data_IF_879587012024
#
_entry.id   IF_879587012024
#
_cell.length_a   1.000
_cell.length_b   1.000
_cell.length_c   1.000
_cell.angle_alpha   90.00
_cell.angle_beta   90.00
_cell.angle_gamma   90.00
#
_symmetry.space_group_name_H-M   'P 1'
#
loop_
_entity.id
_entity.type
_entity.pdbx_description
1 polymer ?
#
# COMPACT_ATOMS: atom_id res chain seq x y z
N UNK A 1 13.73 -26.53 11.63
CA UNK A 1 13.25 -25.30 11.12
C UNK A 1 12.02 -25.26 10.38
N UNK A 2 11.29 -24.86 10.30
CA UNK A 2 9.80 -24.93 9.51
C UNK A 2 9.67 -23.98 8.47
N UNK A 3 9.43 -24.05 7.35
CA UNK A 3 9.14 -23.11 6.06
C UNK A 3 9.34 -21.58 6.52
N UNK A 4 8.65 -21.46 7.40
CA UNK A 4 8.24 -19.62 7.85
C UNK A 4 9.40 -19.01 8.61
N UNK A 5 9.93 -20.22 9.47
CA UNK A 5 11.09 -20.00 9.68
C UNK A 5 12.27 -19.86 9.66
N UNK A 6 12.40 -20.72 8.08
CA UNK A 6 13.29 -20.59 7.28
C UNK A 6 12.80 -19.46 6.18
N UNK A 7 12.34 -19.20 5.51
CA UNK A 7 11.83 -17.71 4.99
C UNK A 7 12.25 -16.77 5.77
N UNK A 8 12.17 -16.15 7.22
CA UNK A 8 12.38 -15.33 8.03
C UNK A 8 13.91 -15.47 7.96
N UNK A 9 14.35 -16.10 8.41
CA UNK A 9 16.23 -16.56 7.95
C UNK A 9 16.68 -15.89 6.61
N UNK A 10 15.90 -16.55 5.19
CA UNK A 10 16.35 -15.91 4.12
C UNK A 10 16.06 -14.40 3.90
N UNK A 11 15.07 -13.56 5.08
CA UNK A 11 14.78 -12.56 4.75
C UNK A 11 15.81 -11.83 4.71
N UNK A 12 16.41 -11.97 6.64
CA UNK A 12 17.25 -11.17 7.37
C UNK A 12 18.96 -11.27 6.40
N UNK A 13 19.04 -12.67 5.36
CA UNK A 13 20.50 -12.92 4.98
C UNK A 13 20.01 -11.83 3.28
N UNK A 14 18.63 -11.38 2.88
CA UNK A 14 18.64 -10.52 1.87
C UNK A 14 18.83 -9.46 2.35
N UNK A 15 18.53 -8.93 3.73
CA UNK A 15 18.94 -7.76 3.38
C UNK A 15 20.52 -7.58 4.00
N UNK A 16 20.70 -8.15 4.81
CA UNK A 16 22.21 -7.70 5.57
C UNK A 16 23.11 -8.71 4.43
N UNK A 17 23.27 -9.34 3.39
CA UNK A 17 24.03 -9.92 2.96
C UNK A 17 23.68 -9.91 1.28
N UNK A 18 22.77 -9.38 0.85
CA UNK A 18 22.33 -9.45 -0.75
C UNK A 18 21.94 -10.70 -1.26
N UNK A 19 21.42 -11.89 -0.15
CA UNK A 19 21.26 -12.97 -0.65
C UNK A 19 19.86 -12.91 -1.94
N UNK A 20 20.21 -13.30 -2.92
CA UNK A 20 18.99 -14.18 -4.19
C UNK A 20 18.11 -15.01 -3.77
N UNK A 21 17.22 -15.11 -4.18
CA UNK A 21 16.49 -16.51 -4.10
C UNK A 21 16.69 -16.57 -5.77
N UNK A 22 16.39 -18.45 -5.85
CA UNK A 22 16.63 -19.20 -7.40
C UNK A 22 15.69 -18.68 -8.25
N UNK A 23 16.31 -18.51 -9.59
CA UNK A 23 15.47 -17.53 -10.42
C UNK A 23 14.81 -19.12 -10.89
N UNK A 24 13.24 -18.94 -11.23
CA UNK A 24 12.41 -20.07 -11.55
C UNK A 24 12.63 -20.38 -13.41
N UNK A 25 13.08 -21.87 -13.62
CA UNK A 25 13.19 -21.63 -15.23
C UNK A 25 12.01 -21.36 -15.71
N UNK A 26 10.68 -21.23 -15.51
CA UNK A 26 9.31 -20.90 -15.98
C UNK A 26 8.96 -20.04 -14.93
N UNK A 27 8.30 -18.99 -15.65
CA UNK A 27 7.43 -18.30 -14.25
C UNK A 27 5.70 -18.79 -14.71
N UNK A 28 5.26 -18.46 -13.66
CA UNK A 28 4.22 -18.92 -12.87
C UNK A 28 3.11 -18.14 -13.71
N UNK A 29 1.91 -18.88 -14.00
CA UNK A 29 0.94 -17.94 -14.53
C UNK A 29 0.08 -17.97 -13.05
N UNK A 30 0.06 -18.36 -12.25
CA UNK A 30 -0.58 -18.10 -10.65
C UNK A 30 0.18 -17.21 -9.88
N UNK A 31 -0.98 -16.20 -9.97
CA UNK A 31 -0.36 -15.22 -9.06
C UNK A 31 -1.49 -15.17 -7.87
N UNK A 32 -0.64 -14.66 -6.71
CA UNK A 32 -1.09 -14.39 -5.15
C UNK A 32 -1.35 -12.79 -4.87
N UNK A 33 -2.32 -12.15 -4.55
CA UNK A 33 -2.41 -10.95 -4.49
C UNK A 33 -2.53 -10.84 -2.93
N UNK A 34 -1.18 -10.33 -2.34
CA UNK A 34 -0.93 -9.86 -0.94
C UNK A 34 -1.55 -8.61 -0.34
N UNK A 35 -2.24 -8.37 0.33
CA UNK A 35 -3.13 -6.65 1.08
C UNK A 35 -1.68 -6.30 1.78
N UNK A 36 -2.21 -5.68 1.93
CA UNK A 36 -1.12 -4.86 3.65
C UNK A 36 -0.04 -5.57 3.92
N UNK A 37 1.17 -5.50 3.95
CA UNK A 37 1.73 -7.24 4.55
C UNK A 37 2.23 -6.11 6.22
N UNK A 38 1.41 -5.37 6.58
CA UNK A 38 1.90 -4.61 8.04
C UNK A 38 1.41 -5.77 9.43
N UNK A 39 2.45 -6.75 9.13
CA UNK A 39 2.06 -7.86 10.26
C UNK A 39 4.21 -7.99 10.27
N UNK A 40 4.19 -8.84 11.70
CA UNK A 40 5.40 -9.09 11.73
C UNK A 40 6.17 -10.20 10.92
N UNK A 41 7.40 -10.09 10.71
CA UNK A 41 8.22 -11.40 9.71
C UNK A 41 7.50 -12.83 9.99
N UNK A 42 7.34 -12.90 11.16
CA UNK A 42 6.93 -14.00 11.61
C UNK A 42 5.40 -14.26 11.62
N UNK A 43 4.87 -13.96 11.53
CA UNK A 43 3.20 -13.64 10.96
C UNK A 43 3.02 -13.68 9.41
N UNK A 44 3.80 -13.03 8.92
CA UNK A 44 3.16 -12.86 7.03
C UNK A 44 4.07 -14.14 6.92
N UNK A 45 5.27 -14.32 7.07
CA UNK A 45 6.16 -16.21 6.70
C UNK A 45 4.57 -17.43 7.37
N UNK A 46 3.87 -16.88 7.95
CA UNK A 46 3.23 -18.25 8.91
C UNK A 46 2.04 -17.80 8.36
N UNK A 47 1.18 -16.76 7.75
CA UNK A 47 0.29 -17.20 6.45
C UNK A 47 1.03 -17.20 4.98
N UNK A 48 2.10 -17.13 4.35
CA UNK A 48 2.61 -17.63 3.32
C UNK A 48 2.73 -18.89 3.19
N UNK A 49 3.08 -19.50 4.27
CA UNK A 49 3.52 -21.14 4.61
C UNK A 49 1.71 -21.96 4.50
N UNK A 50 0.88 -21.17 4.95
CA UNK A 50 0.13 -21.87 5.33
C UNK A 50 -0.92 -21.90 3.86
N UNK A 51 -0.96 -20.92 2.87
CA UNK A 51 -1.37 -19.97 1.31
C UNK A 51 -0.57 -21.57 0.69
N UNK A 52 0.60 -22.31 1.23
CA UNK A 52 1.70 -23.49 0.39
C UNK A 52 2.57 -22.64 -0.35
N UNK A 53 2.74 -21.61 -0.64
CA UNK A 53 3.72 -20.83 -1.17
C UNK A 53 5.10 -20.69 -1.42
N UNK A 54 5.66 -21.42 -0.28
CA UNK A 54 6.66 -21.82 0.16
C UNK A 54 7.61 -22.45 -0.10
N UNK A 55 9.08 -22.79 -0.66
CA UNK A 55 9.68 -23.93 -0.45
C UNK A 55 10.17 -24.41 1.28
N UNK A 56 10.77 -25.46 0.84
CA UNK A 56 11.25 -25.88 2.45
C UNK A 56 12.45 -25.10 2.70
N UNK A 57 13.02 -24.22 1.54
CA UNK A 57 14.28 -23.15 1.67
C UNK A 57 13.84 -21.95 2.25
N UNK A 58 12.70 -22.04 2.17
CA UNK A 58 12.27 -20.54 2.49
C UNK A 58 12.07 -19.38 1.97
N UNK A 59 11.86 -19.62 0.44
CA UNK A 59 11.68 -19.00 -1.08
C UNK A 59 10.38 -19.15 -1.47
N UNK A 60 9.83 -18.55 -1.77
CA UNK A 60 8.63 -18.56 -3.11
C UNK A 60 8.60 -19.57 -4.05
N UNK A 61 7.70 -20.53 -4.26
CA UNK A 61 7.41 -21.82 -5.14
C UNK A 61 8.01 -21.63 -6.80
N UNK A 62 8.56 -21.63 -7.47
CA UNK A 62 8.86 -21.70 -8.74
C UNK A 62 7.69 -21.31 -9.79
N UNK A 63 6.63 -21.58 -9.05
CA UNK A 63 5.11 -22.14 -9.84
C UNK A 63 4.32 -21.08 -9.18
N UNK A 64 4.23 -20.07 -8.30
CA UNK A 64 3.70 -19.00 -8.08
C UNK A 64 4.43 -17.52 -7.86
N UNK A 65 3.32 -16.57 -8.64
CA UNK A 65 3.64 -15.28 -8.63
C UNK A 65 3.31 -14.50 -7.18
N UNK A 66 3.83 -13.58 -6.79
CA UNK A 66 3.67 -12.74 -5.73
C UNK A 66 3.37 -10.79 -6.05
N UNK A 67 2.35 -10.80 -5.85
CA UNK A 67 1.80 -9.30 -6.14
C UNK A 67 1.36 -8.79 -4.45
N UNK A 68 2.58 -7.77 -4.39
CA UNK A 68 1.79 -7.23 -2.70
C UNK A 68 1.83 -5.72 -3.27
N UNK A 69 0.22 -5.64 -2.68
CA UNK A 69 -0.07 -4.02 -2.73
C UNK A 69 0.71 -2.94 -1.84
N UNK A 70 1.72 -2.72 -1.79
CA UNK A 70 2.40 -1.68 -0.92
C UNK A 70 1.66 -1.73 0.95
N UNK A 71 2.38 -0.84 1.75
CA UNK A 71 2.17 -0.87 3.49
C UNK A 71 2.84 -1.98 3.66
N UNK A 72 4.73 -2.01 3.11
CA UNK A 72 5.58 -2.51 3.89
C UNK A 72 6.10 -2.52 5.26
N UNK A 73 5.77 -1.67 5.96
CA UNK A 73 6.03 -0.89 6.69
C UNK A 73 5.13 -0.34 8.07
N UNK A 74 5.40 -0.39 9.05
CA UNK A 74 4.17 0.20 10.27
C UNK A 74 3.04 -0.94 10.91
N UNK A 75 3.71 -2.17 11.45
CA UNK A 75 2.66 -3.55 12.00
C UNK A 75 2.76 -2.57 13.24
N UNK A 76 3.55 -2.83 13.64
CA UNK A 76 3.82 -2.54 15.60
C UNK A 76 2.86 -1.61 16.08
N UNK A 77 2.11 -2.23 16.97
CA UNK A 77 1.36 -0.96 17.69
C UNK A 77 2.54 -0.62 18.85
N UNK A 78 3.82 -0.75 18.89
CA UNK A 78 4.97 -0.70 19.45
C UNK A 78 5.65 0.31 18.68
N UNK A 79 6.39 1.40 18.80
CA UNK A 79 7.58 2.07 18.59
C UNK A 79 8.80 1.02 18.71
N UNK A 80 8.70 0.55 18.10
CA UNK A 80 10.50 -0.09 17.74
C UNK A 80 11.01 0.29 16.31
N UNK A 81 12.85 -0.01 17.10
CA UNK A 81 13.51 -0.30 15.74
C UNK A 81 13.28 -1.38 14.94
N UNK A 82 13.05 -2.55 15.76
CA UNK A 82 13.05 -3.86 15.56
C UNK A 82 11.64 -4.23 14.64
N UNK A 83 10.68 -3.53 14.48
CA UNK A 83 9.43 -3.83 13.70
C UNK A 83 9.79 -2.77 12.49
N UNK A 84 10.47 -1.59 12.33
CA UNK A 84 11.21 -0.90 11.49
C UNK A 84 11.86 -1.65 10.44
N UNK A 85 12.73 -2.83 11.05
CA UNK A 85 13.74 -3.66 10.22
C UNK A 85 12.87 -4.95 10.09
N UNK A 86 11.70 -4.70 10.66
CA UNK A 86 11.26 -6.21 9.98
C UNK A 86 10.25 -6.11 8.51
N UNK A 87 9.94 -4.85 8.44
CA UNK A 87 9.25 -4.15 7.40
C UNK A 87 10.80 -4.18 5.95
N UNK A 88 11.29 -3.63 6.41
CA UNK A 88 12.75 -3.55 5.25
C UNK A 88 13.53 -5.08 4.86
N UNK A 89 13.32 -5.92 6.32
CA UNK A 89 13.46 -7.41 5.56
C UNK A 89 12.65 -8.08 4.83
N UNK A 90 11.40 -7.90 4.88
CA UNK A 90 10.38 -8.23 3.97
C UNK A 90 10.22 -7.67 2.62
N UNK A 91 10.66 -6.65 2.59
CA UNK A 91 10.54 -6.04 1.36
C UNK A 91 12.15 -5.73 0.63
N UNK A 92 13.22 -6.60 1.12
CA UNK A 92 14.04 -7.04 1.13
C UNK A 92 13.96 -8.76 0.27
N UNK A 93 13.31 -9.66 1.08
CA UNK A 93 13.13 -10.83 0.55
C UNK A 93 12.19 -10.90 -0.58
N UNK A 94 11.39 -9.90 -1.07
CA UNK A 94 10.48 -9.61 -2.12
C UNK A 94 11.06 -9.35 -3.22
N UNK A 95 11.99 -8.25 -2.62
CA UNK A 95 13.19 -7.82 -4.27
C UNK A 95 14.41 -9.10 -4.27
N UNK A 96 14.64 -9.93 -3.53
CA UNK A 96 15.68 -11.36 -4.01
C UNK A 96 14.91 -11.76 -4.80
N UNK A 97 13.58 -11.82 -5.06
CA UNK A 97 13.34 -12.71 -6.22
C UNK A 97 13.07 -12.18 -7.33
N UNK A 98 12.99 -12.67 -8.75
CA UNK A 98 12.74 -12.02 -10.29
C UNK A 98 11.61 -11.46 -9.80
N UNK A 99 11.79 -9.86 -10.70
CA UNK A 99 10.81 -9.24 -10.95
C UNK A 99 9.59 -9.62 -11.72
N UNK A 100 10.07 -11.34 -13.08
CA UNK A 100 8.65 -11.77 -13.04
C UNK A 100 7.99 -12.29 -11.99
N UNK A 101 8.80 -13.18 -10.86
CA UNK A 101 7.95 -13.30 -9.92
C UNK A 101 7.32 -12.22 -8.55
N UNK A 102 7.83 -11.51 -8.54
CA UNK A 102 7.68 -10.63 -7.32
C UNK A 102 6.82 -9.36 -7.89
N UNK A 103 6.02 -8.83 -7.71
CA UNK A 103 5.59 -7.46 -7.99
C UNK A 103 5.25 -6.55 -7.18
N UNK A 104 6.36 -5.40 -6.62
CA UNK A 104 6.24 -4.92 -5.77
C UNK A 104 5.27 -3.07 -5.68
N UNK A 105 3.89 -2.83 -5.24
CA UNK A 105 3.23 -1.88 -5.72
C UNK A 105 4.08 -0.93 -4.17
N UNK A 106 3.80 0.52 -4.54
CA UNK A 106 3.94 1.57 -3.65
C UNK A 106 2.68 1.62 -2.60
N UNK A 107 2.36 1.49 -1.32
CA UNK A 107 1.36 2.13 -0.85
C UNK A 107 1.69 4.02 0.24
N UNK A 108 1.42 4.12 0.74
CA UNK A 108 1.17 5.51 1.40
C UNK A 108 2.31 5.20 2.58
N UNK A 109 2.58 4.55 3.54
CA UNK A 109 3.68 4.29 4.42
C UNK A 109 4.79 4.42 3.82
N UNK A 110 4.84 3.27 2.61
CA UNK A 110 5.93 3.24 1.57
C UNK A 110 6.50 4.60 1.31
N UNK A 111 6.36 5.26 0.44
CA UNK A 111 6.46 6.77 -0.47
C UNK A 111 6.83 7.46 1.12
N UNK A 112 5.88 7.77 1.68
CA UNK A 112 6.26 8.41 2.96
C UNK A 112 8.03 8.72 3.70
N UNK A 113 8.63 7.21 3.35
CA UNK A 113 9.87 7.40 3.59
C UNK A 113 10.98 8.26 2.69
N UNK A 114 10.66 8.27 1.82
CA UNK A 114 11.44 9.23 0.71
C UNK A 114 10.49 10.16 0.22
N UNK A 115 9.66 10.58 1.03
CA UNK A 115 8.94 12.26 0.98
C UNK A 115 8.92 12.82 2.57
N UNK A 116 7.89 13.07 3.31
CA UNK A 116 7.90 13.52 4.54
C UNK A 116 9.33 13.34 5.55
N UNK A 117 9.74 11.79 5.37
CA UNK A 117 10.60 11.22 6.10
C UNK A 117 11.72 11.62 5.39
N UNK A 118 12.27 12.21 3.75
CA UNK A 118 13.42 12.58 2.91
C UNK A 118 14.81 12.85 4.20
N UNK A 119 15.70 12.51 4.71
CA UNK A 119 16.41 12.89 5.27
C UNK A 119 16.31 13.07 6.93
N UNK A 120 15.28 12.00 7.20
CA UNK A 120 15.30 12.20 8.70
C UNK A 120 15.72 11.14 9.00
N UNK A 121 16.19 11.41 10.80
CA UNK A 121 16.85 10.53 11.63
C UNK A 121 15.83 10.02 12.48
N UNK A 122 16.54 8.76 13.07
CA UNK A 122 15.62 8.12 13.99
C UNK A 122 15.15 9.06 15.35
N UNK A 123 16.41 10.03 15.56
CA UNK A 123 15.79 10.91 16.85
C UNK A 123 14.74 11.99 16.39
N UNK A 124 14.98 12.50 15.46
CA UNK A 124 13.92 13.47 14.73
C UNK A 124 12.45 13.00 14.64
N UNK A 125 12.65 11.77 14.06
CA UNK A 125 10.91 11.00 14.38
C UNK A 125 10.34 10.67 15.72
N UNK A 126 11.13 10.40 16.42
CA UNK A 126 10.77 10.13 17.73
C UNK A 126 10.53 11.67 18.29
N UNK A 127 11.51 12.68 18.25
CA UNK A 127 10.55 13.84 19.13
C UNK A 127 9.50 14.80 18.20
N UNK A 128 9.37 14.41 17.08
CA UNK A 128 8.13 14.54 16.24
C UNK A 128 6.94 13.65 16.43
N UNK A 129 7.34 12.79 16.98
CA UNK A 129 5.93 11.64 17.31
C UNK A 129 5.41 11.76 19.15
N UNK A 130 6.47 12.18 19.57
CA UNK A 130 6.42 12.45 21.06
C UNK A 130 5.89 14.02 21.27
N UNK A 131 6.19 14.64 20.37
CA UNK A 131 5.13 16.00 20.37
C UNK A 131 4.04 16.20 20.14
N UNK A 132 3.85 15.31 18.33
CA UNK A 132 2.45 15.13 18.33
C UNK A 132 1.68 14.06 19.38
N UNK A 133 1.85 13.35 20.38
CA UNK A 133 1.24 12.32 21.33
C UNK A 133 1.14 14.24 22.31
N UNK A 134 2.26 14.84 22.74
CA UNK A 134 1.66 16.23 23.78
C UNK A 134 0.29 16.90 23.05
N UNK A 135 0.41 16.82 22.45
CA UNK A 135 -0.66 18.07 21.13
C UNK A 135 -2.23 16.94 21.28
N UNK A 136 -1.93 16.14 21.01
CA UNK A 136 -3.14 15.19 21.19
C UNK A 136 -3.74 15.20 22.55
N UNK A 137 -3.28 15.32 23.18
CA UNK A 137 -3.38 15.35 24.89
C UNK A 137 -4.48 17.18 25.13
N UNK A 138 -4.34 17.40 24.32
CA UNK A 138 -4.79 18.99 24.74
C UNK A 138 -6.17 18.68 24.18
N UNK A 139 -7.32 20.01 25.12
CA UNK A 139 -7.99 19.38 24.49
C UNK A 139 -9.03 20.01 23.66
N UNK A 140 -8.42 21.56 22.94
CA UNK A 140 -9.24 22.49 22.37
C UNK A 140 -8.31 22.20 21.04
N UNK A 141 -9.00 22.44 19.71
CA UNK A 141 -8.25 22.12 18.32
C UNK A 141 -7.61 23.74 18.00
N UNK A 142 -7.80 24.75 18.66
CA UNK A 142 -6.99 26.08 18.93
C UNK A 142 -6.07 25.84 19.38
N UNK A 143 -5.61 24.93 20.77
CA UNK A 143 -4.55 24.44 21.28
C UNK A 143 -3.68 23.74 20.63
N UNK A 144 -4.45 22.80 20.05
CA UNK A 144 -3.57 22.11 18.39
C UNK A 144 -2.50 22.49 17.60
N UNK A 145 -3.74 23.99 17.18
CA UNK A 145 -3.14 24.60 16.42
C UNK A 145 -2.04 25.47 16.98
N UNK A 146 -1.75 25.91 18.08
CA UNK A 146 -1.02 26.80 18.47
C UNK A 146 0.31 26.05 18.11
N UNK A 147 0.06 24.99 19.31
CA UNK A 147 0.90 24.04 19.54
C UNK A 147 1.89 23.49 18.61
N UNK A 148 0.92 23.13 17.43
CA UNK A 148 1.88 22.77 16.12
C UNK A 148 2.58 23.68 14.92
N UNK A 149 1.99 25.39 15.19
CA UNK A 149 2.48 26.25 15.18
C UNK A 149 4.10 26.57 15.76
N UNK A 150 4.06 26.37 16.87
CA UNK A 150 5.39 26.91 17.64
C UNK A 150 6.44 25.93 17.38
N UNK A 151 5.72 24.54 17.81
CA UNK A 151 6.73 22.87 17.13
C UNK A 151 7.41 23.17 15.74
N UNK A 152 6.41 23.70 14.73
CA UNK A 152 7.24 23.77 13.19
C UNK A 152 8.08 25.21 13.04
N UNK A 153 8.08 26.46 13.97
CA UNK A 153 8.80 27.32 14.32
C UNK A 153 9.87 27.24 14.92
N UNK A 154 10.01 25.71 15.89
CA UNK A 154 11.15 25.19 16.53
C UNK A 154 12.18 24.45 15.82
N UNK A 155 11.17 23.83 15.16
CA UNK A 155 11.49 22.41 14.42
C UNK A 155 11.15 22.22 13.10
N UNK A 156 12.09 23.43 12.16
CA UNK A 156 11.57 23.50 10.54
C UNK A 156 12.24 22.15 9.66
N UNK A 157 12.97 21.59 10.54
CA UNK A 157 13.78 20.65 9.85
C UNK A 157 13.55 18.94 10.14
N UNK A 158 12.37 18.90 11.00
CA UNK A 158 12.20 17.81 11.37
C UNK A 158 10.56 17.38 10.72
N UNK A 159 10.56 15.69 10.72
CA UNK A 159 9.64 15.60 9.51
C UNK A 159 8.13 16.09 10.34
N UNK A 160 6.69 16.24 9.97
CA UNK A 160 5.53 16.53 10.05
C UNK A 160 5.07 15.62 11.72
N UNK A 161 4.62 16.32 12.27
CA UNK A 161 4.62 15.36 14.04
C UNK A 161 3.41 14.32 13.60
N UNK A 162 2.59 14.51 13.02
CA UNK A 162 1.16 13.63 12.47
C UNK A 162 1.58 12.58 11.64
N UNK A 163 2.62 13.08 10.82
CA UNK A 163 3.06 11.92 10.11
C UNK A 163 4.05 10.93 10.68
N UNK A 164 5.01 11.32 11.89
CA UNK A 164 5.34 10.51 12.59
C UNK A 164 4.40 9.50 13.90
N UNK A 165 3.26 10.28 13.97
CA UNK A 165 2.58 9.38 14.82
C UNK A 165 1.93 8.89 13.64
N UNK A 166 1.25 8.69 12.93
CA UNK A 166 0.70 7.85 11.86
C UNK A 166 1.67 6.71 11.10
N UNK A 167 2.80 7.08 10.82
CA UNK A 167 3.60 6.02 10.76
C UNK A 167 4.02 5.54 12.18
N UNK A 168 4.18 4.45 12.65
CA UNK A 168 4.47 3.77 13.96
C UNK A 168 5.65 3.48 14.00
N UNK A 169 6.51 3.15 12.94
CA UNK A 169 7.87 2.72 13.41
C UNK A 169 8.83 3.54 12.03
N UNK A 170 9.81 4.31 12.35
CA UNK A 170 10.91 4.56 11.41
C UNK A 170 12.23 4.40 11.85
N UNK A 171 13.16 3.76 10.56
CA UNK A 171 14.69 3.58 10.92
C UNK A 171 14.64 4.56 8.97
N UNK A 172 15.90 5.30 9.08
CA UNK A 172 16.92 5.52 7.94
C UNK A 172 16.85 3.97 7.19
N UNK A 173 16.81 2.70 7.29
CA UNK A 173 17.21 1.89 6.33
C UNK A 173 16.01 1.49 5.83
N UNK A 174 14.90 2.10 6.02
CA UNK A 174 13.41 2.11 5.25
C UNK A 174 13.55 2.94 3.93
N UNK A 175 13.99 4.38 4.39
CA UNK A 175 14.46 5.07 3.10
C UNK A 175 15.22 5.11 2.30
N UNK A 176 16.41 3.86 2.74
CA UNK A 176 17.24 3.73 1.80
C UNK A 176 17.52 2.47 1.32
N UNK A 177 15.84 1.72 1.62
CA UNK A 177 15.52 0.76 0.75
C UNK A 177 14.86 1.14 -0.11
N UNK A 178 13.98 2.22 -0.11
CA UNK A 178 12.37 2.71 -1.02
C UNK A 178 13.19 3.02 -2.31
N UNK A 179 14.57 3.88 -1.91
CA UNK A 179 15.01 4.74 -2.97
C UNK A 179 15.90 3.90 -3.55
N UNK A 180 16.73 2.44 -3.54
CA UNK A 180 17.19 2.05 -4.06
C UNK A 180 16.41 1.08 -4.85
N UNK A 181 15.22 0.49 -4.50
CA UNK A 181 14.33 -0.05 -5.55
C UNK A 181 13.34 0.80 -5.97
N UNK A 182 12.68 2.06 -5.84
CA UNK A 182 12.71 3.32 -7.25
C UNK A 182 13.26 3.16 -7.85
N UNK A 183 15.00 3.54 -7.73
CA UNK A 183 16.07 3.77 -8.67
C UNK A 183 15.80 2.58 -9.52
N UNK A 184 16.16 1.70 -8.84
CA UNK A 184 15.82 0.28 -9.63
C UNK A 184 14.45 -0.36 -10.79
N UNK A 185 13.81 0.94 -10.36
CA UNK A 185 12.54 0.46 -11.10
C UNK A 185 11.82 -1.25 -10.54
N UNK A 186 12.21 -1.29 -9.56
CA UNK A 186 11.79 -2.30 -8.65
C UNK A 186 9.99 -2.06 -7.78
N UNK A 187 9.77 -0.81 -7.81
CA UNK A 187 8.53 -0.66 -7.25
C UNK A 187 7.44 -0.13 -8.85
N UNK A 188 6.33 0.08 -8.31
CA UNK A 188 5.34 0.66 -9.48
C UNK A 188 3.94 1.38 -8.39
N UNK A 189 3.42 2.01 -9.16
CA UNK A 189 2.19 2.18 -8.60
C UNK A 189 0.64 1.45 -8.97
N UNK A 190 1.19 0.68 -10.09
CA UNK A 190 -0.15 0.00 -10.50
C UNK A 190 0.60 -1.30 -11.34
N UNK A 191 -0.34 -2.65 -11.17
CA UNK A 191 0.02 -3.45 -12.03
C UNK A 191 -1.70 -4.28 -12.54
N UNK A 192 -1.42 -5.40 -13.92
CA UNK A 192 -2.28 -6.02 -13.94
C UNK A 192 -2.05 -7.45 -13.72
N UNK A 193 -3.39 -8.02 -13.36
CA UNK A 193 -3.32 -9.50 -14.01
C UNK A 193 -5.15 -9.95 -14.06
N UNK A 194 -4.99 -11.16 -14.62
CA UNK A 194 -6.43 -11.91 -15.09
C UNK A 194 -7.13 -12.50 -14.25
N UNK A 195 -8.59 -12.51 -13.99
CA UNK A 195 -9.54 -13.27 -13.27
C UNK A 195 -9.28 -14.52 -14.16
N UNK A 196 -10.14 -15.35 -13.34
CA UNK A 196 -10.38 -16.77 -14.26
C UNK A 196 -11.21 -16.61 -15.29
N UNK A 197 -12.23 -15.61 -14.84
CA UNK A 197 -13.16 -15.15 -16.64
C UNK A 197 -12.03 -14.74 -17.84
N UNK A 198 -10.66 -14.69 -17.63
CA UNK A 198 -10.04 -14.27 -18.36
C UNK A 198 -9.89 -12.38 -18.55
N UNK A 199 -11.01 -11.74 -17.54
CA UNK A 199 -10.72 -10.03 -17.52
C UNK A 199 -9.49 -10.28 -16.82
N UNK A 200 -8.91 -8.28 -17.65
CA UNK A 200 -8.16 -7.71 -16.82
C UNK A 200 -8.97 -7.07 -15.66
N UNK A 201 -7.69 -7.14 -14.83
CA UNK A 201 -7.90 -6.28 -13.52
C UNK A 201 -6.84 -5.16 -13.25
N UNK A 202 -7.29 -4.16 -12.89
CA UNK A 202 -6.08 -3.17 -12.29
C UNK A 202 -5.91 -3.59 -10.88
N UNK A 203 -4.71 -3.21 -10.69
CA UNK A 203 -4.52 -3.73 -9.16
C UNK A 203 -3.10 -2.62 -8.63
N UNK A 204 -3.82 -1.59 -7.96
CA UNK A 204 -3.28 -0.66 -6.93
C UNK A 204 -3.11 -0.15 -5.82
N UNK A 205 -2.65 0.59 -4.86
CA UNK A 205 -2.61 0.52 -3.45
C UNK A 205 -3.95 0.74 -3.17
N UNK A 206 -5.01 2.01 -3.40
CA UNK A 206 -5.73 1.99 -3.16
C UNK A 206 -7.10 2.49 -3.76
N UNK A 207 -6.77 2.44 -4.47
CA UNK A 207 -7.79 2.77 -6.01
C UNK A 207 -7.44 4.09 -7.05
N UNK A 208 -8.15 3.87 -8.07
CA UNK A 208 -8.06 5.13 -9.02
C UNK A 208 -9.81 5.70 -8.79
N UNK A 209 -10.01 6.91 -9.32
CA UNK A 209 -11.27 7.36 -9.51
C UNK A 209 -10.95 8.08 -10.89
N UNK A 210 -12.11 8.73 -11.11
CA UNK A 210 -12.02 9.61 -12.69
C UNK A 210 -10.88 10.45 -12.43
N UNK A 211 -10.33 11.03 -11.24
CA UNK A 211 -9.58 12.34 -11.19
C UNK A 211 -7.95 12.01 -11.54
N UNK A 212 -7.73 10.27 -10.88
CA UNK A 212 -6.52 10.11 -11.60
C UNK A 212 -6.49 9.69 -12.72
N UNK A 213 -7.64 8.73 -13.29
CA UNK A 213 -7.02 8.57 -15.00
C UNK A 213 -7.25 9.82 -15.82
N UNK A 214 -8.23 11.14 -15.48
CA UNK A 214 -7.92 12.65 -15.90
C UNK A 214 -6.41 13.05 -16.12
N UNK A 215 -6.04 13.13 -14.73
CA UNK A 215 -4.59 13.27 -14.43
C UNK A 215 -3.70 12.94 -15.21
N UNK A 216 -3.28 11.42 -15.20
CA UNK A 216 -2.40 10.68 -16.36
C UNK A 216 -2.94 10.55 -17.61
N UNK A 217 -4.30 11.20 -18.18
CA UNK A 217 -4.64 10.86 -19.09
C UNK A 217 -5.01 9.73 -19.66
N UNK A 218 -5.45 8.39 -18.99
CA UNK A 218 -5.95 6.97 -19.13
C UNK A 218 -6.99 6.99 -19.10
N UNK A 219 -7.54 6.02 -20.38
CA UNK A 219 -8.81 4.75 -20.53
C UNK A 219 -9.15 4.71 -19.13
N UNK A 220 -10.25 4.08 -18.98
CA UNK A 220 -10.54 3.04 -18.71
C UNK A 220 -10.18 1.63 -18.57
N UNK A 221 -9.29 1.23 -19.08
CA UNK A 221 -8.96 0.40 -19.36
C UNK A 221 -7.46 -0.16 -18.48
N UNK A 222 -7.22 -1.34 -17.99
CA UNK A 222 -6.88 -1.22 -16.78
C UNK A 222 -5.44 -1.40 -17.26
N UNK A 223 -4.92 -1.70 -18.41
CA UNK A 223 -3.18 -1.77 -19.01
C UNK A 223 -2.87 -0.46 -19.19
N UNK A 224 -3.60 0.30 -19.72
CA UNK A 224 -3.35 1.76 -19.90
C UNK A 224 -3.23 2.65 -19.13
N UNK A 225 -3.88 2.15 -17.87
CA UNK A 225 -4.41 2.98 -16.55
C UNK A 225 -2.82 2.89 -15.98
N UNK A 226 -2.35 1.29 -15.92
CA UNK A 226 -0.98 1.03 -15.41
C UNK A 226 0.31 1.23 -15.79
N UNK A 227 -0.08 1.35 -16.92
CA UNK A 227 1.14 2.10 -17.75
C UNK A 227 1.13 3.36 -17.41
N UNK A 228 0.07 4.17 -17.61
CA UNK A 228 0.45 5.79 -17.32
C UNK A 228 0.66 6.07 -16.16
N UNK A 229 0.04 5.86 -15.03
CA UNK A 229 0.49 5.60 -13.29
C UNK A 229 1.85 5.30 -12.94
N UNK A 230 2.56 3.77 -14.10
CA UNK A 230 3.63 3.88 -13.91
C UNK A 230 5.05 4.97 -14.54
N UNK A 231 4.55 5.21 -15.79
CA UNK A 231 5.06 6.10 -16.40
C UNK A 231 5.30 7.43 -15.62
N UNK A 232 4.28 7.72 -15.18
CA UNK A 232 4.62 9.59 -14.27
C UNK A 232 5.35 9.02 -12.73
N UNK A 233 5.39 7.74 -12.00
CA UNK A 233 6.21 7.50 -11.13
C UNK A 233 7.77 7.62 -11.76
N UNK A 234 8.32 6.86 -12.94
CA UNK A 234 9.06 6.72 -13.69
C UNK A 234 9.59 8.18 -13.91
N UNK A 235 9.05 9.32 -14.17
CA UNK A 235 9.15 10.33 -14.60
C UNK A 235 9.82 11.55 -12.81
N UNK A 236 8.90 11.09 -12.28
CA UNK A 236 9.07 11.58 -10.65
C UNK A 236 10.45 11.02 -9.78
N UNK A 237 10.50 9.93 -10.25
CA UNK A 237 12.17 9.32 -10.31
C UNK A 237 13.09 10.13 -10.75
N UNK A 238 13.37 9.52 -11.94
CA UNK A 238 14.27 10.60 -12.87
C UNK A 238 14.58 12.38 -11.97
N UNK A 239 13.73 13.04 -11.96
CA UNK A 239 13.48 14.16 -11.56
C UNK A 239 14.73 14.45 -10.08
N UNK A 240 14.04 13.20 -9.51
CA UNK A 240 15.31 13.14 -8.09
C UNK A 240 16.36 11.96 -8.24
N UNK A 241 17.06 11.13 -9.71
CA UNK A 241 17.58 10.37 -9.81
C UNK A 241 19.02 11.31 -9.16
N UNK A 242 19.42 11.89 -9.75
CA UNK A 242 20.56 12.47 -9.31
C UNK A 242 21.32 13.12 -8.16
N UNK A 243 20.12 13.54 -7.32
CA UNK A 243 20.68 13.66 -6.31
C UNK A 243 20.11 12.46 -5.55
N UNK A 244 19.72 11.50 -5.60
CA UNK A 244 19.56 10.11 -4.65
C UNK A 244 20.45 9.53 -4.98
N UNK A 245 21.48 9.69 -6.45
CA UNK A 245 22.69 8.87 -6.72
C UNK A 245 24.09 9.68 -5.75
N UNK A 246 23.51 10.76 -6.05
CA UNK A 246 24.98 11.39 -4.87
C UNK A 246 24.51 11.52 -3.42
N UNK A 247 23.72 10.50 -2.78
CA UNK A 247 23.52 10.70 -1.63
C UNK A 247 22.56 11.44 -1.13
N UNK A 248 21.83 12.47 -1.39
CA UNK A 248 21.01 13.81 -1.06
C UNK A 248 20.04 13.37 -1.23
N UNK A 249 19.41 13.86 0.18
CA UNK A 249 17.75 13.29 0.40
C UNK A 249 16.89 14.63 -0.08
N UNK A 250 16.72 14.35 -1.22
CA UNK A 250 15.48 14.78 -1.76
C UNK A 250 14.47 14.27 -1.93
N UNK A 251 13.20 15.02 -1.43
CA UNK A 251 11.83 14.39 -1.21
C UNK A 251 11.76 13.92 -2.59
N UNK A 252 10.90 13.17 -2.65
CA UNK A 252 9.92 12.30 -4.22
C UNK A 252 9.27 13.17 -4.10
N UNK A 253 8.52 13.78 -5.57
CA UNK A 253 7.32 14.36 -5.66
C UNK A 253 6.49 14.04 -6.69
N UNK A 254 4.97 13.21 -6.41
CA UNK A 254 4.42 12.83 -7.02
C UNK A 254 2.80 13.66 -6.86
N UNK A 255 3.21 14.95 -6.68
CA UNK A 255 1.94 15.70 -7.11
C UNK A 255 1.89 16.11 -8.87
N UNK A 256 0.78 16.35 -9.24
CA UNK A 256 -0.91 16.03 -8.46
C UNK A 256 -1.41 14.62 -8.31
N UNK A 257 -0.77 13.46 -8.75
CA UNK A 257 -1.52 12.30 -8.32
C UNK A 257 -1.86 12.01 -6.65
N UNK A 258 -0.50 11.77 -6.01
CA UNK A 258 -0.26 12.03 -4.16
C UNK A 258 0.50 13.17 -4.31
N UNK A 259 -0.11 13.56 -2.94
CA UNK A 259 1.30 14.90 -1.84
C UNK A 259 1.10 13.77 -0.35
N UNK A 260 2.20 13.94 0.08
CA UNK A 260 2.71 13.62 1.53
C UNK A 260 2.40 14.48 2.46
N UNK A 261 2.24 13.88 3.40
CA UNK A 261 1.81 15.12 5.02
C UNK A 261 2.63 16.45 4.82
N UNK A 262 2.10 17.27 4.80
CA UNK A 262 3.04 18.85 5.17
C UNK A 262 3.09 19.05 6.69
N UNK A 263 3.30 19.89 7.32
CA UNK A 263 3.62 20.42 8.64
C UNK A 263 1.64 20.65 8.96
N UNK A 264 1.04 21.52 7.83
CA UNK A 264 -0.04 22.25 7.77
C UNK A 264 -1.06 21.66 6.84
N UNK A 265 -0.91 20.88 5.98
CA UNK A 265 -1.74 20.06 5.46
C UNK A 265 -1.53 18.58 5.34
N UNK A 266 -2.72 17.67 5.75
CA UNK A 266 -2.78 16.01 5.14
C UNK A 266 -2.17 15.69 4.27
N UNK A 267 -1.91 14.58 4.09
CA UNK A 267 -1.07 13.91 2.66
C UNK A 267 -2.77 13.55 2.02
N UNK A 268 -3.02 13.50 0.70
CA UNK A 268 -4.29 12.73 -0.07
C UNK A 268 -3.65 12.84 -1.32
N UNK A 269 -4.53 11.80 -1.92
CA UNK A 269 -4.54 11.49 -3.20
C UNK A 269 -4.51 10.25 -3.63
N UNK A 270 -3.97 9.14 -4.29
CA UNK A 270 -4.01 7.98 -5.08
C UNK A 270 -3.55 6.91 -4.00
N UNK A 271 -2.57 7.33 -3.04
CA UNK A 271 -2.33 6.28 -2.37
C UNK A 271 -2.77 6.40 -0.95
N UNK A 272 -3.90 7.25 -1.21
CA UNK A 272 -4.78 7.12 0.30
C UNK A 272 -6.22 7.06 0.50
N UNK A 273 -6.68 6.77 -0.98
CA UNK A 273 -8.12 7.35 -0.35
C UNK A 273 -8.76 6.10 -0.24
N UNK A 274 -10.17 6.41 0.37
CA UNK A 274 -10.93 5.46 1.17
C UNK A 274 -12.59 5.57 0.54
N UNK A 275 -12.68 4.25 -0.23
CA UNK A 275 -14.44 4.85 -0.29
C UNK A 275 -15.32 5.01 1.12
N UNK A 276 -15.79 6.01 1.18
CA UNK A 276 -16.74 7.01 2.86
C UNK A 276 -17.90 7.11 1.91
N UNK A 277 -18.73 5.96 2.18
CA UNK A 277 -20.48 6.60 2.16
C UNK A 277 -21.10 7.63 3.06
N UNK A 278 -20.20 8.21 3.73
CA UNK A 278 -21.17 8.86 5.07
C UNK A 278 -20.36 10.20 4.78
N UNK A 279 -21.47 10.94 5.17
CA UNK A 279 -21.55 12.77 4.82
C UNK A 279 -21.72 13.18 6.39
N UNK A 280 -20.79 14.49 6.34
CA UNK A 280 -21.10 14.97 7.67
C UNK A 280 -20.52 14.40 9.01
N UNK A 281 -19.78 13.64 9.03
CA UNK A 281 -18.82 12.99 10.08
C UNK A 281 -17.47 14.07 9.86
N UNK A 282 -16.82 14.43 11.02
CA UNK A 282 -15.94 15.07 11.51
C UNK A 282 -14.79 14.07 11.03
N UNK A 283 -13.89 14.53 9.74
CA UNK A 283 -12.60 13.48 9.30
C UNK A 283 -11.13 13.61 11.03
N UNK A 284 -11.27 12.68 10.38
CA UNK A 284 -9.41 12.64 11.42
C UNK A 284 -8.47 13.71 11.66
N UNK A 285 -8.28 14.28 10.32
CA UNK A 285 -8.11 15.39 9.91
C UNK A 285 -8.20 16.96 10.86
N UNK A 286 -9.88 16.75 11.20
CA UNK A 286 -10.30 17.72 11.41
C UNK A 286 -10.30 17.73 13.11
N UNK A 287 -9.92 16.93 13.43
CA UNK A 287 -10.31 16.40 15.27
C UNK A 287 -8.39 16.58 15.75
N UNK A 288 -7.57 16.66 14.36
CA UNK A 288 -6.22 16.98 14.55
C UNK A 288 -5.98 18.35 15.27
N UNK A 289 -7.05 19.02 14.75
CA UNK A 289 -7.02 20.67 14.33
C UNK A 289 -6.60 20.69 12.84
N UNK A 290 -6.76 19.88 11.56
CA UNK A 290 -5.84 20.54 10.23
C UNK A 290 -7.30 20.97 9.90
N UNK A 291 -6.96 22.19 9.48
CA UNK A 291 -7.91 22.89 8.39
C UNK A 291 -8.13 22.16 6.81
N UNK A 292 -8.58 21.58 7.17
CA UNK A 292 -9.33 20.22 5.81
C UNK A 292 -10.60 20.33 5.72
N UNK A 293 -11.11 21.03 4.25
CA UNK A 293 -12.52 21.48 4.53
C UNK A 293 -13.10 20.49 3.96
N UNK A 294 -12.61 18.91 3.55
CA UNK A 294 -12.78 18.10 2.86
C UNK A 294 -11.79 16.59 3.71
N UNK A 295 -12.13 15.62 4.30
CA UNK A 295 -11.20 14.42 4.06
C UNK A 295 -10.70 14.53 2.65
N UNK A 296 -9.38 14.45 2.18
CA UNK A 296 -8.28 13.98 1.40
C UNK A 296 -8.51 13.02 0.93
N UNK A 297 -8.86 11.82 2.08
CA UNK A 297 -9.10 10.62 2.07
C UNK A 297 -10.12 9.51 1.90
N UNK A 298 -11.56 10.81 2.27
CA UNK A 298 -12.66 9.71 2.17
C UNK A 298 -13.55 10.27 0.51
N UNK A 299 -13.63 9.65 -0.57
CA UNK A 299 -13.99 9.52 -1.65
C UNK A 299 -15.34 8.69 -1.92
N UNK A 300 -16.24 9.50 -2.51
CA UNK A 300 -17.45 8.66 -2.75
C UNK A 300 -17.37 7.15 -3.11
N UNK A 301 -17.96 5.79 -2.90
CA UNK A 301 -17.97 4.68 -4.04
C UNK A 301 -18.15 4.51 -5.56
N UNK A 302 -18.74 5.80 -5.48
CA UNK A 302 -19.20 5.77 -7.03
C UNK A 302 -18.38 6.29 -7.78
N UNK A 303 -17.17 6.98 -7.31
CA UNK A 303 -16.30 7.85 -7.81
C UNK A 303 -15.34 6.56 -8.32
N UNK A 304 -14.98 5.27 -7.61
CA UNK A 304 -14.24 4.18 -7.59
C UNK A 304 -14.99 3.14 -8.73
N UNK A 305 -16.08 3.11 -8.56
CA UNK A 305 -16.71 2.41 -9.83
C UNK A 305 -17.02 2.88 -10.80
N UNK A 306 -15.84 2.87 -11.79
CA UNK A 306 -16.04 3.55 -13.34
C UNK A 306 -16.13 1.99 -13.95
N UNK A 307 -17.14 2.56 -15.24
CA UNK A 307 -17.75 1.70 -15.97
C UNK A 307 -16.34 0.57 -16.66
N UNK A 308 -16.36 -0.79 -16.78
CA UNK A 308 -15.72 -1.78 -17.30
C UNK A 308 -14.43 -1.92 -16.55
N UNK A 309 -13.99 -0.72 -15.80
CA UNK A 309 -12.83 -0.75 -14.43
C UNK A 309 -12.99 -2.25 -13.48
N UNK A 310 -12.60 -2.96 -13.32
CA UNK A 310 -12.72 -4.12 -12.12
C UNK A 310 -11.14 -3.63 -11.47
N UNK A 311 -11.17 -3.52 -10.10
CA UNK A 311 -10.33 -2.91 -9.51
C UNK A 311 -9.28 -4.14 -8.21
N UNK A 312 -8.68 -4.45 -7.84
CA UNK A 312 -8.19 -4.71 -6.59
C UNK A 312 -6.84 -3.88 -5.92
N UNK A 313 -7.46 -3.42 -4.80
CA UNK A 313 -6.84 -2.70 -4.10
C UNK A 313 -6.54 -2.89 -2.72
N UNK A 314 -5.66 -2.63 -1.61
CA UNK A 314 -5.25 -2.67 -0.14
C UNK A 314 -5.67 -1.08 0.64
N UNK A 315 -4.97 -1.02 1.22
CA UNK A 315 -4.83 0.04 2.24
C UNK A 315 -6.54 0.58 3.14
N UNK A 316 -7.62 -0.33 2.79
CA UNK A 316 -8.90 -0.62 3.33
C UNK A 316 -9.19 -1.91 3.64
N UNK A 317 -8.56 -2.17 5.00
CA UNK A 317 -8.93 -3.14 5.58
C UNK A 317 -10.31 -3.77 5.15
N UNK A 318 -10.51 -5.14 4.68
CA UNK A 318 -12.08 -5.62 4.59
C UNK A 318 -12.51 -6.32 6.27
N UNK A 319 -13.34 -5.26 6.95
CA UNK A 319 -13.59 -5.84 7.74
C UNK A 319 -14.89 -5.13 8.69
N UNK A 320 -15.97 -5.18 9.31
CA UNK A 320 -16.97 -4.49 9.71
C UNK A 320 -16.51 -2.99 10.24
N UNK A 321 -15.76 -2.29 9.98
CA UNK A 321 -15.42 -1.06 9.75
C UNK A 321 -15.72 -0.60 8.97
N UNK A 322 -15.59 -1.49 7.43
CA UNK A 322 -15.54 -0.94 6.31
C UNK A 322 -17.32 -0.93 5.62
N UNK A 323 -17.98 -2.42 6.66
CA UNK A 323 -19.41 -1.88 6.41
C UNK A 323 -19.91 -0.87 6.86
N UNK A 324 -19.46 -0.13 8.24
CA UNK A 324 -19.61 0.53 8.70
C UNK A 324 -19.79 2.20 8.04
N UNK A 325 -18.68 2.46 7.41
CA UNK A 325 -18.20 3.72 6.53
C UNK A 325 -19.08 3.57 4.90
N UNK A 326 -19.33 2.63 4.74
CA UNK A 326 -20.05 2.72 3.25
C UNK A 326 -21.82 2.90 3.83
N UNK A 327 -21.66 2.10 4.71
CA UNK A 327 -23.48 1.85 4.27
C UNK A 327 -24.17 1.67 3.37
N UNK A 328 -23.73 0.31 2.83
CA UNK A 328 -23.89 -0.05 1.65
C UNK A 328 -25.47 -1.00 1.84
N UNK A 329 -26.18 -1.65 1.09
CA UNK A 329 -26.46 -2.54 0.56
C UNK A 329 -25.93 -3.76 1.07
N UNK A 330 -25.77 -4.59 1.86
CA UNK A 330 -24.97 -5.31 2.62
C UNK A 330 -25.22 -7.12 2.29
N UNK A 331 -25.07 -8.04 1.27
CA UNK A 331 -25.33 -8.86 1.07
C UNK A 331 -25.02 -9.87 2.63
N UNK A 332 -25.63 -10.87 2.42
CA UNK A 332 -25.90 -11.86 4.15
C UNK A 332 -24.47 -12.80 4.30
N UNK A 333 -23.66 -13.03 3.29
CA UNK A 333 -22.53 -13.30 3.05
C UNK A 333 -21.41 -12.41 3.42
N UNK A 334 -21.76 -11.30 2.93
CA UNK A 334 -20.39 -10.09 3.62
C UNK A 334 -20.84 -9.64 5.00
N UNK A 335 -21.85 -9.53 5.19
CA UNK A 335 -22.41 -9.45 6.59
C UNK A 335 -21.93 -10.22 7.53
N UNK A 336 -21.48 -11.67 7.37
CA UNK A 336 -21.15 -12.96 7.91
C UNK A 336 -19.52 -12.82 7.94
N UNK A 337 -19.37 -11.89 6.98
CA UNK A 337 -17.41 -11.91 6.81
C UNK A 337 -16.79 -11.49 7.79
N UNK A 338 -16.18 -12.69 7.97
CA UNK A 338 -14.87 -12.39 9.65
C UNK A 338 -13.57 -11.86 9.06
N UNK A 339 -12.73 -10.73 9.72
CA UNK A 339 -11.73 -10.85 9.72
C UNK A 339 -11.00 -11.48 8.66
N UNK A 340 -9.96 -10.95 7.65
CA UNK A 340 -9.36 -11.94 7.15
C UNK A 340 -10.17 -12.80 5.44
N UNK A 341 -11.76 -11.95 5.61
CA UNK A 341 -12.03 -12.27 4.11
C UNK A 341 -12.23 -11.32 2.85
N UNK A 342 -11.96 -11.65 2.06
CA UNK A 342 -11.81 -10.64 1.11
C UNK A 342 -13.38 -10.14 1.13
N UNK A 343 -13.21 -8.91 0.51
CA UNK A 343 -14.97 -7.92 -0.08
C UNK A 343 -14.68 -7.49 -0.93
N UNK A 344 -16.10 -7.65 -1.71
CA UNK A 344 -15.99 -6.32 -2.97
C UNK A 344 -17.20 -5.42 -2.75
N UNK A 345 -16.78 -4.02 -3.79
CA UNK A 345 -17.93 -3.44 -3.58
C UNK A 345 -18.47 -3.09 -5.25
N UNK A 346 -19.44 -2.86 -5.70
CA UNK A 346 -19.66 -3.57 -7.14
C UNK A 346 -20.89 -2.38 -7.52
N UNK A 347 -21.96 -1.68 -8.12
CA UNK A 347 -22.79 -1.30 -8.45
C UNK A 347 -24.14 -1.88 -8.48
N UNK A 348 -24.97 -0.92 -7.63
CA UNK A 348 -26.08 -1.64 -7.38
C UNK A 348 -27.98 -0.88 -7.82
N UNK A 349 -28.65 -1.46 -8.02
CA UNK A 349 -29.57 -0.01 -8.25
C UNK A 349 -29.88 1.10 -7.79
N UNK A 350 -29.44 0.54 -6.19
CA UNK A 350 -29.63 1.94 -5.49
C UNK A 350 -28.79 2.82 -5.32
N UNK A 351 -27.39 2.45 -5.46
CA UNK A 351 -25.91 3.51 -5.55
C UNK A 351 -24.90 2.01 -5.53
N UNK A 352 -24.78 1.47 -4.98
CA UNK A 352 -23.66 0.19 -4.60
C UNK A 352 -24.04 -0.73 -3.86
N UNK A 353 -23.27 -2.37 -3.81
CA UNK A 353 -23.67 -3.18 -2.71
C UNK A 353 -22.32 -4.00 -2.64
N UNK A 354 -21.66 -3.91 -1.46
CA UNK A 354 -20.80 -4.59 -0.79
C UNK A 354 -21.25 -6.38 -0.77
N UNK A 355 -20.33 -7.24 -1.67
CA UNK A 355 -20.64 -8.68 -1.82
C UNK A 355 -19.06 -9.18 -1.43
N UNK A 356 -19.14 -10.36 -1.56
CA UNK A 356 -18.28 -11.25 -1.93
C UNK A 356 -17.71 -11.05 -3.01
N UNK A 357 -16.70 -11.73 -2.85
CA UNK A 357 -15.81 -12.01 -5.06
C UNK A 357 -16.69 -12.65 -5.75
N UNK A 358 -16.97 -13.78 -5.06
CA UNK A 358 -17.36 -14.92 -5.99
C UNK A 358 -19.03 -14.15 -6.48
N UNK A 359 -19.51 -13.17 -6.01
CA UNK A 359 -20.74 -12.84 -6.18
C UNK A 359 -20.89 -11.26 -7.07
N UNK A 360 -19.82 -11.00 -7.60
CA UNK A 360 -18.95 -9.55 -8.06
C UNK A 360 -19.05 -10.59 -9.72
N UNK A 361 -18.85 -11.08 -10.14
CA UNK A 361 -18.31 -11.93 -11.29
C UNK A 361 -18.86 -11.00 -12.62
N UNK A 362 -20.46 -10.76 -12.31
CA UNK A 362 -21.16 -10.22 -13.72
C UNK A 362 -21.45 -8.73 -13.31
N UNK A 363 -20.64 -7.91 -12.39
CA UNK A 363 -21.01 -6.60 -12.31
C UNK A 363 -19.82 -5.89 -13.40
N UNK A 364 -20.42 -4.32 -13.83
CA UNK A 364 -20.06 -3.81 -15.17
C UNK A 364 -19.04 -3.35 -14.24
N UNK A 365 -18.43 -3.36 -13.07
CA UNK A 365 -17.45 -2.36 -12.92
C UNK A 365 -17.22 -3.27 -11.09
N UNK A 366 -16.13 -3.14 -10.11
CA UNK A 366 -16.15 -3.78 -9.25
C UNK A 366 -14.52 -3.50 -8.25
N UNK A 367 -14.40 -3.36 -6.74
CA UNK A 367 -13.08 -2.86 -6.36
C UNK A 367 -13.32 -4.13 -5.12
N UNK A 368 -12.12 -4.79 -5.42
CA UNK A 368 -11.63 -6.17 -4.34
C UNK A 368 -10.85 -5.39 -3.58
N UNK A 369 -11.25 -5.75 -1.89
CA UNK A 369 -10.39 -5.13 -0.87
C UNK A 369 -9.36 -6.12 -0.69
N UNK A 370 -7.99 -6.49 -1.18
CA UNK A 370 -7.28 -7.28 -0.57
C UNK A 370 -6.20 -7.21 0.50
N UNK A 371 -6.90 -6.06 1.13
CA UNK A 371 -6.21 -5.67 2.63
C UNK A 371 -6.81 -6.73 3.63
N UNK A 372 -6.81 -7.80 4.16
CA UNK A 372 -7.72 -8.44 4.72
C UNK A 372 -7.21 -8.42 6.51
N UNK A 373 -6.20 -7.55 6.80
CA UNK A 373 -5.91 -7.09 8.32
C UNK A 373 -5.16 -8.02 9.04
N UNK A 374 -3.98 -9.01 7.92
CA UNK A 374 -2.64 -9.76 8.39
C UNK A 374 -2.42 -10.28 9.85
N UNK A 375 -2.50 -8.83 10.55
CA UNK A 375 -1.71 -9.01 12.00
C UNK A 375 -2.72 -9.30 12.81
N UNK A 376 -3.97 -9.20 12.29
CA UNK A 376 -5.30 -9.78 13.55
C UNK A 376 -5.73 -10.62 12.93
N UNK A 377 -5.57 -11.46 11.83
CA UNK A 377 -5.96 -13.14 11.61
C UNK A 377 -4.88 -13.91 11.84
N UNK A 378 -5.23 -14.70 12.53
CA UNK A 378 -4.96 -16.16 12.85
C UNK A 378 -4.31 -16.77 11.22
N UNK A 379 -3.12 -16.96 11.72
CA UNK A 379 -2.34 -17.91 10.30
C UNK A 379 -3.28 -18.43 9.64
N UNK A 380 -3.19 -18.73 8.46
CA UNK A 380 -4.27 -19.56 7.26
C UNK A 380 -5.98 -19.29 7.17
N UNK A 381 -6.34 -18.42 8.35
CA UNK A 381 -7.62 -17.83 8.03
C UNK A 381 -7.56 -16.71 7.09
N UNK A 382 -6.58 -16.21 6.06
CA UNK A 382 -6.48 -15.15 5.92
C UNK A 382 -7.23 -15.38 4.36
N UNK A 383 -7.80 -15.06 4.07
CA UNK A 383 -8.27 -15.51 1.89
C UNK A 383 -6.76 -14.20 1.54
N UNK A 384 -6.63 -14.82 0.47
CA UNK A 384 -5.71 -14.48 -0.57
C UNK A 384 -6.05 -14.50 -1.92
N UNK A 385 -6.55 -13.37 -2.76
CA UNK A 385 -6.74 -13.59 -4.14
C UNK A 385 -5.72 -14.03 -4.94
N UNK A 386 -6.46 -15.24 -5.65
CA UNK A 386 -5.60 -15.92 -6.86
C UNK A 386 -6.28 -15.08 -8.16
N UNK A 387 -4.95 -14.97 -9.11
CA UNK A 387 -4.87 -14.32 -10.08
C UNK A 387 -3.83 -14.78 -11.02
N UNK A 388 -4.21 -14.84 -12.37
CA UNK A 388 -3.55 -15.37 -13.82
C UNK A 388 -3.04 -13.97 -14.10
N UNK A 389 -1.09 -14.25 -14.71
CA UNK A 389 -0.51 -13.26 -15.03
C UNK A 389 -0.83 -13.33 -16.71
N UNK A 390 -1.02 -12.19 -17.04
CA UNK A 390 -1.29 -11.75 -18.46
C UNK A 390 -0.40 -12.33 -19.50
N UNK A 391 -0.55 -13.42 -20.49
CA UNK A 391 0.52 -14.09 -21.12
C UNK A 391 1.13 -13.23 -21.75
N UNK A 392 2.31 -13.11 -21.14
CA UNK A 392 3.28 -12.50 -21.66
C UNK A 392 3.49 -11.44 -23.51
N UNK A 393 2.95 -11.06 -24.01
CA UNK A 393 3.47 -10.57 -25.26
C UNK A 393 4.70 -10.35 -25.33
N UNK A 394 5.79 -10.48 -25.68
CA UNK A 394 6.97 -10.31 -25.76
C UNK A 394 6.72 -8.76 -26.32
N UNK A 395 6.88 -8.00 -24.94
CA UNK A 395 7.86 -6.68 -25.33
C UNK A 395 9.13 -6.62 -26.39
N UNK A 396 8.60 -6.67 -27.60
CA UNK A 396 9.59 -6.08 -28.40
C UNK A 396 10.27 -5.00 -27.87
N UNK A 397 11.75 -5.33 -27.34
CA UNK A 397 12.46 -4.19 -26.90
C UNK A 397 13.25 -3.95 -27.44
N UNK A 398 12.68 -3.20 -28.95
CA UNK A 398 13.11 -2.10 -29.59
C UNK A 398 13.61 -0.54 -28.56
N UNK A 399 14.80 -1.05 -28.14
CA UNK A 399 15.21 0.58 -27.33
C UNK A 399 16.68 0.61 -27.82
N UNK A 400 17.19 0.90 -28.87
CA UNK A 400 18.69 0.88 -29.25
C UNK A 400 18.86 2.32 -28.14
#
# INVERSE_FOLDING_TARGET
MNRSEMAGTRARAAWSRGLMAPVPDTLSSNVIVLGDPQASLACLFAHLDAQQVLTEDGWLRPDVGLICVGDYFDFAAEDSDDAGYQGVQFLAWLAAHDSAQTTLLMGNHDVERVMSFAGCTSERYRESQAACRKMLLLQTPEARRAFREDWVAAHSDHPPMVAAHDYRSFVPAQSDMMRRLLLQGRMTLATTAMDASGRTILITHAGVTRRELDLVGASANPLDCALRLNRFLAEAVDRVRSAWTALRHQPLDLSPLYHGWEHHRPNGGLLIHRPDGRSGTLTHEQTLGLDAPRAPRSVPPAEFLIPDLHQVVGHTVACQRLVRWLNPAVSAEAQAASVGSLLCLVPAESRYALVIPADARNASSSIIFADVGLATCAAGSAEFLRLEQPGRVAADTGIH
#
